data_IF_880724152080
#
_entry.id   IF_880724152080
#
_cell.length_a   1.000
_cell.length_b   1.000
_cell.length_c   1.000
_cell.angle_alpha   90.00
_cell.angle_beta   90.00
_cell.angle_gamma   90.00
#
_symmetry.space_group_name_H-M   'P 1'
#
loop_
_entity.id
_entity.type
_entity.pdbx_description
1 polymer ?
#
# COMPACT_ATOMS: atom_id res chain seq x y z
N UNK A 1 34.63 -6.59 16.65
CA UNK A 1 33.27 -6.81 16.32
C UNK A 1 33.02 -6.94 18.19
N UNK A 2 32.05 -5.95 18.71
CA UNK A 2 31.66 -6.29 19.91
C UNK A 2 30.01 -6.97 20.02
N UNK A 3 30.09 -7.94 20.61
CA UNK A 3 29.20 -8.75 20.38
C UNK A 3 28.23 -8.26 21.67
N UNK A 4 27.21 -7.71 21.56
CA UNK A 4 25.96 -7.20 23.06
C UNK A 4 24.96 -8.03 23.00
N UNK A 5 24.93 -8.76 24.24
CA UNK A 5 23.74 -9.74 24.34
C UNK A 5 22.54 -8.89 24.92
N UNK A 6 21.59 -8.52 25.07
CA UNK A 6 20.58 -8.05 25.13
C UNK A 6 19.80 -8.55 26.59
N UNK A 7 19.79 -8.29 27.32
CA UNK A 7 18.84 -9.19 28.41
C UNK A 7 17.68 -9.24 28.34
N UNK A 8 16.93 -8.57 27.43
CA UNK A 8 15.54 -9.00 27.14
C UNK A 8 15.08 -9.17 25.65
N UNK A 9 13.80 -9.47 25.10
CA UNK A 9 14.07 -9.69 23.92
C UNK A 9 13.82 -8.30 23.21
N UNK A 10 14.52 -8.08 22.21
CA UNK A 10 13.78 -6.84 21.62
C UNK A 10 12.59 -6.63 20.94
N UNK A 11 12.11 -5.17 20.85
CA UNK A 11 11.25 -5.33 19.38
C UNK A 11 11.12 -4.71 18.30
N UNK A 12 11.23 -5.57 17.36
CA UNK A 12 11.28 -4.66 15.90
C UNK A 12 9.99 -4.09 15.29
N UNK A 13 10.13 -3.16 14.82
CA UNK A 13 9.19 -1.85 14.13
C UNK A 13 9.88 -2.16 12.48
N UNK A 14 8.91 -2.46 11.22
CA UNK A 14 9.78 -2.14 10.38
C UNK A 14 8.45 -1.32 9.45
N UNK A 15 9.00 -0.33 8.25
CA UNK A 15 7.50 0.20 7.38
C UNK A 15 8.23 0.17 6.08
N UNK A 16 7.41 0.30 4.84
CA UNK A 16 8.25 1.19 3.52
C UNK A 16 7.64 2.23 2.93
N UNK A 17 8.49 2.62 2.93
CA UNK A 17 8.64 4.18 2.28
C UNK A 17 8.86 3.64 0.68
N UNK A 18 7.57 3.89 -0.21
CA UNK A 18 7.77 4.29 -1.48
C UNK A 18 7.88 5.59 -2.39
N UNK A 19 8.59 5.54 -3.50
CA UNK A 19 8.89 7.15 -3.59
C UNK A 19 8.13 7.72 -4.56
N UNK A 20 8.51 8.81 -4.82
CA UNK A 20 7.31 9.79 -5.25
C UNK A 20 6.69 9.66 -6.37
N UNK A 21 7.88 8.78 -7.61
CA UNK A 21 7.33 8.20 -8.77
C UNK A 21 6.98 6.84 -8.69
N UNK A 22 6.72 6.43 -7.59
CA UNK A 22 6.18 5.07 -7.51
C UNK A 22 7.08 4.22 -7.87
N UNK A 23 8.24 4.23 -8.07
CA UNK A 23 9.19 3.44 -8.82
C UNK A 23 10.10 2.55 -7.83
N UNK A 24 10.29 3.05 -6.53
CA UNK A 24 10.96 2.61 -5.42
C UNK A 24 10.43 2.74 -4.04
N UNK A 25 10.71 1.36 -3.82
CA UNK A 25 10.12 0.69 -1.91
C UNK A 25 11.35 1.10 -1.13
N UNK A 26 11.85 1.49 -0.24
CA UNK A 26 12.68 1.40 0.94
C UNK A 26 12.40 1.08 2.44
N UNK A 27 12.43 -0.12 2.35
CA UNK A 27 12.98 -0.98 4.10
C UNK A 27 13.24 -0.02 5.12
N UNK A 28 12.38 0.32 6.30
CA UNK A 28 13.27 1.32 7.25
C UNK A 28 12.63 0.15 8.52
N UNK A 29 13.76 -0.08 9.69
CA UNK A 29 13.45 -0.99 10.44
C UNK A 29 14.28 -0.19 11.99
N UNK A 30 13.37 -0.79 12.80
CA UNK A 30 13.80 -0.27 14.22
C UNK A 30 13.83 -1.06 15.00
N UNK A 31 15.09 -0.80 15.78
CA UNK A 31 14.80 -2.09 16.81
C UNK A 31 15.13 -1.43 18.08
N UNK A 32 14.27 -1.50 19.43
CA UNK A 32 14.06 -0.58 20.29
C UNK A 32 14.25 0.71 20.59
N UNK A 33 13.53 1.26 19.37
CA UNK A 33 13.64 2.31 19.11
C UNK A 33 14.83 3.68 18.47
N UNK A 34 15.44 2.49 18.32
CA UNK A 34 16.96 2.87 17.11
C UNK A 34 16.42 2.76 15.63
N UNK A 35 16.96 3.71 15.23
CA UNK A 35 16.31 3.85 13.66
C UNK A 35 17.64 2.95 12.83
N UNK A 36 17.79 1.52 12.55
CA UNK A 36 18.26 1.39 11.49
C UNK A 36 17.81 1.14 9.86
N UNK A 37 18.58 1.79 9.24
CA UNK A 37 18.43 2.31 8.02
C UNK A 37 18.94 1.14 7.17
N UNK A 38 18.22 -0.43 6.66
CA UNK A 38 18.74 -1.66 6.29
C UNK A 38 18.95 -0.59 4.31
N UNK A 39 20.06 -0.68 4.11
CA UNK A 39 20.14 -0.68 2.41
C UNK A 39 19.50 -1.33 1.79
N UNK A 40 17.95 -1.53 1.92
CA UNK A 40 17.00 -2.54 1.18
C UNK A 40 16.54 -2.09 0.47
N UNK A 41 16.19 -1.65 -0.93
CA UNK A 41 15.30 -1.40 -1.99
C UNK A 41 14.71 -2.28 -2.54
N UNK A 42 13.52 -1.90 -3.17
CA UNK A 42 13.11 -2.87 -4.36
C UNK A 42 12.88 -1.06 -5.08
N UNK A 43 13.31 -1.62 -6.74
CA UNK A 43 12.93 -0.88 -7.52
C UNK A 43 12.54 -1.21 -8.87
N UNK A 44 11.57 -0.70 -9.66
CA UNK A 44 11.23 -0.72 -11.03
C UNK A 44 12.08 -0.43 -11.62
N UNK A 45 13.04 -1.51 -12.65
CA UNK A 45 13.81 -1.12 -13.65
C UNK A 45 13.70 -1.20 -15.16
N UNK A 46 13.43 -0.22 -15.53
CA UNK A 46 12.78 0.25 -17.23
C UNK A 46 13.95 0.52 -18.20
N UNK A 47 13.67 1.10 -19.67
CA UNK A 47 14.32 1.84 -20.17
C UNK A 47 16.16 1.82 -20.34
N UNK A 48 16.35 3.19 -19.73
CA UNK A 48 17.85 2.94 -20.40
C UNK A 48 18.19 2.07 -19.13
N UNK A 49 18.07 2.39 -17.68
CA UNK A 49 18.41 2.06 -16.55
C UNK A 49 18.67 0.17 -16.98
N UNK A 50 17.52 -0.18 -17.56
CA UNK A 50 18.00 -1.76 -17.83
C UNK A 50 19.10 -2.09 -18.70
N UNK A 51 19.00 -1.25 -19.54
CA UNK A 51 19.96 -1.26 -20.80
C UNK A 51 21.21 -1.33 -20.34
N UNK A 52 21.22 -0.39 -19.66
CA UNK A 52 22.97 -0.16 -18.78
C UNK A 52 23.08 -1.10 -17.98
N UNK A 53 22.31 -1.75 -17.02
CA UNK A 53 22.58 -3.00 -16.30
C UNK A 53 22.49 -4.16 -16.91
N UNK A 54 22.01 -4.38 -18.15
CA UNK A 54 22.43 -5.60 -18.91
C UNK A 54 23.43 -4.99 -19.72
N UNK A 55 24.33 -4.18 -20.30
CA UNK A 55 25.43 -3.78 -20.74
C UNK A 55 26.35 -4.28 -20.04
N UNK A 56 26.38 -3.93 -18.39
CA UNK A 56 27.40 -3.70 -17.91
C UNK A 56 27.56 -5.58 -16.93
N UNK A 57 26.39 -6.22 -17.20
CA UNK A 57 26.47 -7.55 -16.96
C UNK A 57 25.91 -7.44 -15.62
N UNK A 58 25.19 -6.55 -15.12
CA UNK A 58 24.70 -6.35 -13.93
C UNK A 58 23.44 -8.04 -14.33
N UNK A 59 22.64 -7.34 -15.23
CA UNK A 59 21.15 -8.41 -15.32
C UNK A 59 22.00 -9.06 -16.70
N UNK A 60 21.24 -10.16 -16.76
CA UNK A 60 21.03 -11.19 -17.98
C UNK A 60 20.72 -10.59 -19.49
N UNK A 61 21.56 -10.69 -20.74
CA UNK A 61 20.90 -10.39 -21.58
C UNK A 61 19.15 -11.06 -22.14
N UNK A 62 18.17 -10.29 -22.28
CA UNK A 62 17.12 -10.56 -22.53
C UNK A 62 16.37 -10.61 -20.94
N UNK A 63 16.53 -9.59 -20.15
CA UNK A 63 15.85 -9.26 -19.19
C UNK A 63 15.08 -8.62 -19.77
N UNK A 64 13.84 -8.41 -18.98
CA UNK A 64 12.77 -7.69 -19.72
C UNK A 64 12.67 -6.65 -18.58
N UNK A 65 11.64 -5.32 -18.22
CA UNK A 65 11.48 -4.59 -16.77
C UNK A 65 10.65 -5.11 -16.03
N UNK A 66 11.38 -4.87 -14.81
CA UNK A 66 10.90 -5.41 -13.88
C UNK A 66 11.01 -4.89 -12.46
N UNK A 67 10.37 -5.29 -11.20
CA UNK A 67 11.02 -4.94 -9.91
C UNK A 67 11.94 -5.69 -9.55
N UNK A 68 13.55 -5.39 -8.95
CA UNK A 68 14.50 -5.77 -8.85
C UNK A 68 14.72 -5.51 -7.00
N UNK A 69 15.67 -6.20 -6.45
CA UNK A 69 16.01 -5.88 -5.31
C UNK A 69 17.22 -5.41 -5.93
N UNK A 70 17.58 -4.48 -4.55
CA UNK A 70 18.56 -3.17 -5.20
C UNK A 70 19.30 -2.93 -3.54
N UNK A 71 20.65 -2.89 -3.63
CA UNK A 71 21.93 -2.53 -2.52
C UNK A 71 22.28 -1.32 -2.53
N UNK A 72 22.13 -0.22 -2.35
CA UNK A 72 22.49 0.79 -2.38
C UNK A 72 23.95 1.01 -1.30
N UNK A 73 25.13 0.78 -2.85
CA UNK A 73 26.23 1.01 -1.70
C UNK A 73 26.82 2.64 -1.59
N UNK A 74 26.65 3.38 -0.48
CA UNK A 74 27.24 4.42 -0.44
C UNK A 74 26.67 5.63 -1.43
N UNK A 75 25.74 6.23 -0.87
CA UNK A 75 25.24 7.68 -1.49
C UNK A 75 25.30 7.61 -3.17
N UNK A 76 25.54 6.95 -3.65
CA UNK A 76 24.93 7.03 -5.23
C UNK A 76 23.81 7.23 -5.49
N UNK A 77 23.18 8.22 -5.71
CA UNK A 77 21.62 7.73 -6.27
C UNK A 77 21.33 7.03 -8.07
N UNK A 78 22.11 6.56 -8.36
CA UNK A 78 22.55 6.27 -9.50
C UNK A 78 21.96 4.63 -9.72
N UNK A 79 21.00 4.22 -9.93
CA UNK A 79 20.20 2.83 -10.28
C UNK A 79 21.48 1.90 -10.80
N UNK A 80 22.55 2.15 -11.53
CA UNK A 80 22.83 1.69 -12.45
C UNK A 80 24.29 1.17 -11.70
N UNK A 81 24.86 1.32 -10.44
CA UNK A 81 25.60 0.52 -9.69
C UNK A 81 25.02 -0.20 -8.63
N UNK A 82 23.77 -0.98 -9.03
CA UNK A 82 22.91 -1.18 -7.78
C UNK A 82 22.14 -2.13 -7.80
N UNK A 83 22.55 -3.25 -8.82
CA UNK A 83 21.90 -4.36 -9.47
C UNK A 83 22.57 -5.88 -8.85
N UNK A 84 23.64 -5.98 -7.82
CA UNK A 84 24.04 -6.97 -7.30
C UNK A 84 23.56 -8.13 -6.97
N UNK A 85 22.45 -8.51 -6.89
CA UNK A 85 21.76 -9.63 -6.36
C UNK A 85 20.58 -9.87 -6.69
N UNK A 86 20.16 -10.18 -8.25
CA UNK A 86 18.62 -10.05 -8.78
C UNK A 86 18.03 -11.19 -8.41
N UNK A 87 18.04 -12.22 -7.85
CA UNK A 87 17.41 -13.18 -6.83
C UNK A 87 18.21 -13.14 -5.51
N UNK A 88 17.51 -12.50 -4.79
CA UNK A 88 16.78 -12.94 -3.69
C UNK A 88 16.05 -14.31 -3.54
N UNK A 89 17.01 -15.20 -3.02
CA UNK A 89 16.91 -17.07 -2.69
C UNK A 89 15.72 -16.55 -1.17
N UNK A 90 15.03 -17.38 -1.16
CA UNK A 90 14.38 -17.42 0.14
C UNK A 90 15.59 -17.07 0.71
N UNK A 91 14.70 -16.69 2.23
CA UNK A 91 15.92 -16.19 3.66
C UNK A 91 17.04 -17.02 3.54
N UNK A 92 18.23 -17.31 4.27
CA UNK A 92 19.11 -17.52 4.17
C UNK A 92 19.05 -18.04 5.97
N UNK A 93 18.74 -19.44 6.44
CA UNK A 93 18.77 -19.68 7.36
C UNK A 93 19.53 -19.90 8.48
N UNK A 94 21.08 -19.50 7.81
CA UNK A 94 22.28 -19.37 8.60
C UNK A 94 22.24 -17.85 8.96
N UNK A 95 21.36 -16.80 8.42
CA UNK A 95 21.67 -15.05 8.89
C UNK A 95 20.62 -15.08 10.26
N UNK A 96 21.38 -13.92 11.09
CA UNK A 96 20.90 -13.51 12.07
C UNK A 96 19.46 -13.25 12.17
N UNK A 97 18.86 -13.35 13.27
CA UNK A 97 17.34 -12.90 13.31
C UNK A 97 16.93 -11.72 12.60
N UNK A 98 17.56 -10.82 13.16
CA UNK A 98 16.77 -9.68 12.53
C UNK A 98 17.13 -9.24 11.09
N UNK A 99 18.76 -10.06 10.43
CA UNK A 99 18.66 -9.94 9.23
C UNK A 99 17.61 -10.85 8.46
N UNK A 100 17.09 -12.11 8.86
CA UNK A 100 16.44 -13.22 8.10
C UNK A 100 14.88 -12.58 8.13
N UNK A 101 13.85 -11.21 9.28
CA UNK A 101 13.30 -10.50 8.90
C UNK A 101 13.32 -9.79 8.17
N UNK A 102 14.59 -9.13 7.97
CA UNK A 102 15.01 -7.77 6.64
C UNK A 102 14.73 -8.36 5.62
N UNK A 103 15.40 -10.15 5.39
CA UNK A 103 15.15 -10.17 4.14
C UNK A 103 13.74 -11.13 3.90
N UNK A 104 13.03 -11.72 4.82
CA UNK A 104 11.74 -11.97 4.56
C UNK A 104 11.33 -10.99 4.31
N UNK A 105 11.50 -9.55 4.39
CA UNK A 105 9.78 -8.84 4.31
C UNK A 105 10.52 -8.00 2.99
N UNK A 106 11.94 -7.96 2.64
CA UNK A 106 11.95 -7.96 1.15
C UNK A 106 11.45 -8.95 0.11
N UNK A 107 11.61 -10.08 0.48
CA UNK A 107 11.50 -11.39 -0.89
C UNK A 107 9.57 -11.06 -0.52
N UNK A 108 8.98 -10.79 0.60
CA UNK A 108 7.15 -10.54 0.51
C UNK A 108 7.32 -9.46 -0.10
N UNK A 109 7.74 -8.34 -0.02
CA UNK A 109 7.17 -7.04 -0.87
C UNK A 109 7.81 -7.04 -2.43
N UNK A 110 8.96 -7.53 -2.65
CA UNK A 110 9.13 -7.97 -4.04
C UNK A 110 8.35 -8.64 -4.80
N UNK A 111 7.62 -9.88 -4.15
CA UNK A 111 7.17 -10.80 -5.00
C UNK A 111 5.43 -10.26 -5.08
N UNK A 112 4.94 -9.50 -4.16
CA UNK A 112 4.27 -8.68 -4.18
C UNK A 112 3.94 -7.69 -5.34
N UNK A 113 5.20 -7.23 -5.61
CA UNK A 113 5.47 -6.18 -6.24
C UNK A 113 5.42 -6.34 -7.52
N UNK A 114 6.27 -7.02 -8.25
CA UNK A 114 6.32 -8.26 -9.15
C UNK A 114 4.61 -9.05 -9.47
N UNK A 115 4.42 -9.37 -8.63
CA UNK A 115 2.89 -9.95 -8.69
C UNK A 115 1.79 -8.71 -9.24
N UNK A 116 2.46 -7.49 -8.90
CA UNK A 116 1.42 -6.66 -9.16
C UNK A 116 1.68 -5.75 -10.77
N UNK A 117 2.67 -6.00 -11.52
CA UNK A 117 3.30 -5.86 -12.67
C UNK A 117 4.05 -4.41 -12.58
N UNK A 118 3.96 -3.08 -13.58
CA UNK A 118 4.16 -1.83 -13.78
C UNK A 118 3.68 -1.04 -12.71
N UNK A 119 5.13 -0.48 -12.33
CA UNK A 119 4.11 0.76 -10.84
C UNK A 119 3.22 1.44 -11.57
N UNK A 120 2.18 2.06 -10.84
CA UNK A 120 1.44 2.95 -11.35
C UNK A 120 1.83 4.53 -11.74
N UNK A 121 1.32 4.64 -12.65
CA UNK A 121 1.85 5.93 -14.01
C UNK A 121 1.66 7.69 -13.41
N UNK A 122 0.60 7.16 -12.46
CA UNK A 122 0.56 8.31 -11.64
C UNK A 122 1.33 8.85 -10.46
N UNK A 123 2.08 9.68 -10.40
CA UNK A 123 3.01 10.20 -9.63
C UNK A 123 2.41 10.78 -7.91
N UNK A 124 3.11 9.96 -6.97
CA UNK A 124 2.58 11.02 -5.44
C UNK A 124 2.70 12.23 -5.07
N UNK A 125 1.50 12.82 -5.19
CA UNK A 125 1.91 14.48 -4.40
C UNK A 125 1.54 14.34 -2.67
N UNK A 126 2.66 15.79 -2.58
CA UNK A 126 2.61 15.42 -1.10
C UNK A 126 1.02 16.70 -0.94
N UNK A 127 -0.10 16.13 -0.21
CA UNK A 127 -1.04 16.87 0.19
C UNK A 127 -1.18 17.45 1.41
N UNK A 128 -0.92 18.52 2.33
CA UNK A 128 -1.22 19.25 3.27
C UNK A 128 -3.07 19.34 3.69
N UNK A 129 -3.67 18.25 4.65
CA UNK A 129 -4.69 18.70 5.28
C UNK A 129 -4.57 19.05 6.74
N UNK A 130 -5.70 19.72 7.42
CA UNK A 130 -5.85 19.72 8.72
C UNK A 130 -6.37 18.55 9.23
N UNK A 131 -5.81 18.10 10.35
CA UNK A 131 -6.76 16.93 11.25
C UNK A 131 -8.08 16.91 11.01
N UNK A 132 -8.58 15.27 11.28
CA UNK A 132 -9.99 15.51 11.68
C UNK A 132 -10.07 15.83 12.84
N UNK A 133 -10.04 16.63 14.13
CA UNK A 133 -9.99 16.74 15.43
C UNK A 133 -10.96 16.21 15.85
N UNK A 134 -10.91 15.54 17.06
CA UNK A 134 -11.89 14.82 17.98
C UNK A 134 -11.47 14.60 19.50
N UNK A 135 -10.24 15.68 19.94
CA UNK A 135 -8.80 15.60 21.47
C UNK A 135 -8.46 16.13 21.63
N UNK A 136 -8.09 16.48 20.38
CA UNK A 136 -6.48 17.59 20.72
C UNK A 136 -7.04 18.77 20.03
N UNK A 137 -6.31 19.84 21.23
CA UNK A 137 -6.36 21.24 21.55
C UNK A 137 -6.19 22.29 20.03
N UNK A 138 -5.30 21.31 19.16
CA UNK A 138 -4.64 21.94 18.34
C UNK A 138 -3.39 21.24 16.96
N UNK A 139 -4.29 20.31 16.69
CA UNK A 139 -3.44 19.39 16.15
C UNK A 139 -3.04 19.84 14.76
N UNK A 140 -1.18 19.91 14.77
CA UNK A 140 -0.66 20.35 13.24
C UNK A 140 -1.47 19.82 12.17
N UNK A 141 -1.36 20.64 11.01
CA UNK A 141 -1.56 20.00 9.92
C UNK A 141 -0.61 18.58 9.14
N UNK A 142 -1.36 17.71 8.85
CA UNK A 142 -0.22 16.55 8.57
C UNK A 142 -0.53 16.71 6.90
N UNK A 143 0.73 15.83 6.57
CA UNK A 143 1.19 15.82 4.79
C UNK A 143 0.29 14.24 4.67
N UNK A 144 0.09 14.06 3.77
CA UNK A 144 -0.40 12.81 3.17
C UNK A 144 0.63 12.65 2.02
N UNK A 145 0.66 11.61 1.21
CA UNK A 145 0.77 10.87 0.07
C UNK A 145 0.12 10.31 -1.06
N UNK A 146 -0.41 11.16 -1.82
CA UNK A 146 -1.84 10.28 -2.74
C UNK A 146 -1.61 10.96 -3.74
N UNK A 147 -2.23 10.23 -4.79
CA UNK A 147 -2.09 10.69 -6.36
C UNK A 147 -3.00 11.93 -6.49
N UNK A 148 -4.12 12.42 -5.96
CA UNK A 148 -4.87 13.46 -5.88
C UNK A 148 -5.55 13.80 -4.52
N UNK A 149 -6.04 14.90 -4.46
CA UNK A 149 -7.23 15.46 -3.17
C UNK A 149 -8.47 15.81 -3.81
N UNK A 150 -9.81 15.87 -3.94
CA UNK A 150 -10.52 16.19 -3.95
C UNK A 150 -11.83 16.82 -2.31
N UNK A 151 -12.03 17.99 -1.99
CA UNK A 151 -12.42 18.32 -1.24
C UNK A 151 -12.04 17.46 0.44
N UNK A 152 -11.06 17.60 0.23
CA UNK A 152 -10.19 16.81 1.72
C UNK A 152 -10.38 15.29 1.20
N UNK A 153 -10.80 15.03 0.65
CA UNK A 153 -10.78 13.34 0.18
C UNK A 153 -9.83 13.15 -0.47
N UNK A 154 -8.73 12.04 -0.02
CA UNK A 154 -7.54 11.70 -0.42
C UNK A 154 -7.81 10.91 -2.13
N UNK A 155 -7.08 10.53 -3.28
CA UNK A 155 -7.58 9.45 -4.13
C UNK A 155 -6.15 8.69 -4.04
N UNK A 156 -6.22 7.52 -4.03
CA UNK A 156 -5.09 6.93 -3.56
C UNK A 156 -4.10 6.99 -2.96
N UNK A 157 -4.09 7.37 -1.65
CA UNK A 157 -2.91 7.67 -1.20
C UNK A 157 -2.32 6.51 -0.56
N UNK A 158 -0.96 6.85 -0.01
CA UNK A 158 -0.53 5.42 0.40
C UNK A 158 -0.74 5.79 2.09
N UNK A 159 -1.12 4.18 2.36
CA UNK A 159 -1.71 4.00 3.89
C UNK A 159 -0.97 3.18 4.37
N UNK A 160 -1.03 3.79 6.18
CA UNK A 160 -0.23 3.06 6.76
C UNK A 160 -0.45 1.91 6.63
N UNK A 161 1.02 0.86 6.92
CA UNK A 161 0.81 -0.69 6.67
C UNK A 161 -0.20 -1.71 7.38
N UNK A 162 -0.36 -1.18 8.07
CA UNK A 162 -1.60 -1.47 9.44
C UNK A 162 -2.79 -1.65 8.76
N UNK A 163 -3.21 -1.29 7.51
CA UNK A 163 -4.47 -1.12 6.98
C UNK A 163 -4.61 -2.34 5.62
N UNK A 164 -3.74 -2.37 5.48
CA UNK A 164 -3.33 -3.69 4.15
C UNK A 164 -3.73 -4.95 4.62
N UNK A 165 -2.76 -5.56 6.26
CA UNK A 165 -2.98 -6.50 6.82
C UNK A 165 -4.21 -6.32 7.97
N UNK A 166 -4.88 -7.62 7.77
CA UNK A 166 -5.58 -7.59 8.88
C UNK A 166 -5.03 -8.59 10.03
N UNK A 167 -4.33 -8.32 10.36
CA UNK A 167 -3.12 -8.56 11.38
C UNK A 167 -3.85 -8.35 13.01
N UNK A 168 -3.66 -9.12 13.88
CA UNK A 168 -3.59 -8.92 15.01
C UNK A 168 -3.96 -7.12 15.89
N UNK A 169 -4.15 -6.54 16.48
CA UNK A 169 -4.02 -5.76 17.05
C UNK A 169 -2.91 -5.09 18.16
N UNK A 170 -2.13 -4.94 16.81
CA UNK A 170 -1.36 -3.34 16.93
C UNK A 170 -2.21 -2.32 16.68
N UNK A 171 -2.47 -1.24 18.04
CA UNK A 171 -2.97 -0.20 17.88
C UNK A 171 -2.34 0.47 17.02
N UNK A 172 -3.12 1.07 15.91
CA UNK A 172 -3.04 2.32 14.98
C UNK A 172 -2.16 3.22 16.41
N UNK A 173 -1.48 4.51 16.08
CA UNK A 173 -0.77 5.31 17.33
C UNK A 173 -1.73 6.16 17.28
N UNK A 174 -1.98 6.75 18.50
CA UNK A 174 -2.57 7.78 18.66
C UNK A 174 -2.63 9.44 17.38
N UNK A 175 -1.33 9.16 17.09
CA UNK A 175 -1.26 10.36 15.85
C UNK A 175 -1.75 9.52 14.81
N UNK A 176 -1.99 7.83 13.83
CA UNK A 176 -1.96 8.06 13.17
C UNK A 176 -3.48 7.97 13.01
N UNK A 177 -4.30 7.05 14.47
CA UNK A 177 -5.88 7.76 14.39
C UNK A 177 -6.07 8.98 13.87
N UNK A 178 -5.32 10.10 14.80
CA UNK A 178 -5.60 11.76 14.62
C UNK A 178 -5.66 11.64 13.25
N UNK A 179 -5.24 11.39 12.25
CA UNK A 179 -4.78 11.66 11.08
C UNK A 179 -5.52 11.27 9.65
N UNK A 180 -6.03 9.98 10.14
CA UNK A 180 -6.89 9.27 9.32
C UNK A 180 -8.33 8.96 10.17
N UNK A 181 -8.53 9.27 11.17
CA UNK A 181 -10.07 9.16 12.28
C UNK A 181 -11.03 10.03 11.23
N UNK A 182 -12.31 8.66 10.86
CA UNK A 182 -13.42 9.66 10.54
C UNK A 182 -12.60 10.70 8.85
N UNK A 183 -11.72 10.43 8.50
CA UNK A 183 -11.44 10.69 7.14
C UNK A 183 -11.45 9.33 5.90
N UNK A 184 -12.64 9.87 5.29
CA UNK A 184 -12.73 8.72 3.95
C UNK A 184 -11.60 9.09 2.81
N UNK A 185 -10.84 8.35 2.18
CA UNK A 185 -10.43 8.13 0.98
C UNK A 185 -10.87 7.01 0.26
N UNK A 186 -10.43 7.04 -1.25
CA UNK A 186 -11.01 6.49 -2.29
C UNK A 186 -9.52 5.65 -2.76
N UNK A 187 -9.79 4.26 -3.13
CA UNK A 187 -9.20 3.15 -3.77
C UNK A 187 -9.57 2.73 -4.82
N UNK A 188 -8.92 3.17 -5.52
CA UNK A 188 -8.80 2.40 -7.38
C UNK A 188 -8.35 0.98 -7.22
N UNK A 189 -9.37 0.14 -7.84
CA UNK A 189 -9.68 -1.02 -8.15
C UNK A 189 -9.62 -1.77 -9.72
N UNK A 190 -8.59 -1.98 -10.14
CA UNK A 190 -9.13 -2.66 -11.51
C UNK A 190 -9.21 -4.25 -11.65
N UNK A 191 -9.86 -4.77 -12.03
CA UNK A 191 -10.47 -6.17 -11.82
C UNK A 191 -9.30 -7.37 -12.11
N UNK A 192 -8.45 -6.54 -12.90
CA UNK A 192 -7.39 -8.03 -13.17
C UNK A 192 -5.95 -8.16 -11.93
N UNK A 193 -6.01 -6.79 -11.06
CA UNK A 193 -5.72 -7.13 -9.75
C UNK A 193 -6.28 -7.99 -8.79
N UNK A 194 -7.18 -8.78 -8.98
CA UNK A 194 -8.09 -9.42 -8.12
C UNK A 194 -7.85 -10.85 -8.51
N UNK A 195 -7.37 -10.95 -9.85
CA UNK A 195 -7.44 -12.52 -10.61
C UNK A 195 -6.54 -13.19 -10.00
N UNK A 196 -6.51 -13.98 -9.28
CA UNK A 196 -5.84 -15.33 -8.84
C UNK A 196 -5.18 -16.03 -10.17
N UNK A 197 -4.17 -16.69 -10.14
CA UNK A 197 -4.05 -17.94 -10.63
C UNK A 197 -4.19 -19.34 -10.39
N UNK A 198 -4.73 -20.09 -11.41
CA UNK A 198 -5.44 -21.46 -11.12
C UNK A 198 -4.58 -22.04 -9.83
N UNK A 199 -3.39 -22.25 -10.04
CA UNK A 199 -2.41 -22.78 -9.15
C UNK A 199 -2.31 -22.15 -8.11
N UNK A 200 -2.95 -20.77 -7.87
CA UNK A 200 -2.55 -20.13 -6.41
C UNK A 200 -4.23 -20.60 -6.08
N UNK A 201 -4.88 -20.66 -6.23
CA UNK A 201 -6.20 -20.50 -6.13
C UNK A 201 -6.56 -22.14 -5.46
N UNK A 202 -5.76 -22.87 -6.08
CA UNK A 202 -5.71 -24.25 -6.02
C UNK A 202 -4.89 -24.86 -4.74
N UNK A 203 -3.76 -24.42 -4.52
CA UNK A 203 -2.78 -23.77 -3.54
C UNK A 203 -3.60 -23.68 -2.10
N UNK A 204 -4.23 -22.43 -2.10
CA UNK A 204 -5.05 -21.57 -0.95
C UNK A 204 -5.86 -22.92 -0.70
N UNK A 205 -6.34 -23.42 -1.54
CA UNK A 205 -8.23 -24.11 -0.93
C UNK A 205 -7.11 -25.57 -0.75
N UNK A 206 -6.31 -26.37 -1.22
CA UNK A 206 -5.49 -27.30 -0.60
C UNK A 206 -5.33 -27.05 0.86
N UNK A 207 -4.90 -26.39 1.02
CA UNK A 207 -3.82 -25.28 1.99
C UNK A 207 -5.21 -25.93 3.53
N UNK A 208 -6.52 -25.28 3.16
CA UNK A 208 -7.61 -25.07 4.21
C UNK A 208 -8.71 -26.68 3.97
N UNK A 209 -7.46 -27.64 3.38
CA UNK A 209 -8.11 -29.23 3.50
C UNK A 209 -9.63 -29.39 2.08
N UNK A 210 -9.36 -28.43 1.91
CA UNK A 210 -10.86 -28.39 0.08
C UNK A 210 -10.09 -29.60 -0.70
N UNK A 211 -10.78 -29.96 -1.98
CA UNK A 211 -10.73 -29.80 -2.71
C UNK A 211 -10.81 -28.76 -4.22
N UNK A 212 -9.88 -28.22 -5.22
CA UNK A 212 -10.14 -27.45 -5.92
C UNK A 212 -10.61 -27.81 -6.80
N UNK A 213 -11.57 -26.87 -7.33
CA UNK A 213 -12.92 -27.31 -8.56
C UNK A 213 -11.68 -27.35 -9.70
N UNK A 214 -12.05 -27.95 -10.78
CA UNK A 214 -11.21 -28.45 -12.08
C UNK A 214 -10.96 -26.96 -12.96
N UNK A 215 -9.70 -26.95 -13.45
CA UNK A 215 -9.28 -25.58 -13.80
C UNK A 215 -9.89 -25.13 -15.14
N UNK A 216 -11.12 -26.03 -15.62
CA UNK A 216 -11.75 -25.60 -16.95
C UNK A 216 -13.40 -24.71 -15.80
N UNK A 217 -13.58 -25.54 -14.44
CA UNK A 217 -14.35 -24.57 -13.61
C UNK A 217 -13.93 -23.31 -13.34
N UNK A 218 -13.05 -23.01 -12.55
CA UNK A 218 -12.20 -21.98 -12.61
C UNK A 218 -12.25 -20.82 -13.25
N UNK A 219 -11.85 -21.28 -14.53
CA UNK A 219 -11.80 -20.61 -15.90
C UNK A 219 -13.19 -19.75 -15.76
N UNK A 220 -14.14 -21.16 -15.68
CA UNK A 220 -15.21 -19.82 -16.34
C UNK A 220 -16.23 -19.69 -15.71
N UNK A 221 -15.74 -20.08 -13.70
CA UNK A 221 -16.13 -18.93 -12.89
C UNK A 221 -15.38 -17.59 -12.68
N UNK A 222 -14.20 -17.63 -13.36
CA UNK A 222 -13.58 -16.75 -13.57
C UNK A 222 -13.90 -15.29 -13.99
N UNK A 223 -14.18 -16.03 -15.59
CA UNK A 223 -15.05 -15.53 -16.54
C UNK A 223 -16.28 -14.70 -16.27
N UNK A 224 -17.12 -15.53 -15.77
CA UNK A 224 -18.25 -14.98 -14.52
C UNK A 224 -18.18 -14.30 -13.79
N UNK A 225 -16.74 -13.75 -12.91
CA UNK A 225 -16.39 -12.65 -12.05
C UNK A 225 -16.21 -11.56 -13.15
N UNK A 226 -15.57 -11.99 -14.17
CA UNK A 226 -14.92 -10.52 -15.41
C UNK A 226 -16.50 -10.07 -15.78
N UNK A 227 -17.27 -10.62 -16.38
CA UNK A 227 -18.54 -10.58 -16.36
C UNK A 227 -19.40 -9.21 -15.95
N UNK A 228 -19.21 -9.59 -14.14
CA UNK A 228 -20.51 -9.66 -13.16
C UNK A 228 -19.34 -8.30 -12.70
N UNK A 229 -18.11 -7.75 -12.87
CA UNK A 229 -17.20 -6.84 -12.92
C UNK A 229 -17.21 -5.48 -13.71
N UNK A 230 -17.61 -6.16 -14.56
CA UNK A 230 -17.71 -5.32 -16.20
C UNK A 230 -18.93 -4.79 -16.49
N UNK A 231 -19.99 -5.66 -15.85
CA UNK A 231 -21.73 -5.36 -15.68
C UNK A 231 -21.26 -4.15 -14.80
N UNK A 232 -20.65 -4.81 -13.39
CA UNK A 232 -21.21 -3.06 -12.54
C UNK A 232 -20.16 -1.72 -13.06
N UNK A 233 -18.91 -2.36 -13.50
CA UNK A 233 -18.13 -1.25 -13.71
C UNK A 233 -17.90 -1.20 -15.33
N UNK A 234 -18.43 -0.72 -16.03
CA UNK A 234 -18.15 -1.03 -17.20
C UNK A 234 -16.87 -0.27 -17.84
N UNK A 235 -16.35 0.92 -17.20
CA UNK A 235 -14.61 0.86 -17.73
C UNK A 235 -13.47 0.20 -17.47
N UNK A 236 -13.93 -1.17 -16.55
CA UNK A 236 -13.19 -1.87 -15.64
C UNK A 236 -12.54 -1.85 -14.09
N UNK A 237 -13.12 -0.36 -13.92
CA UNK A 237 -12.20 -0.01 -12.52
C UNK A 237 -13.23 0.61 -11.94
N UNK A 238 -13.42 0.12 -10.23
CA UNK A 238 -13.94 0.91 -9.20
C UNK A 238 -13.54 1.39 -8.35
N UNK A 239 -14.15 2.81 -7.96
CA UNK A 239 -13.87 3.64 -6.88
C UNK A 239 -14.23 2.93 -5.25
N UNK A 240 -13.35 2.64 -4.81
CA UNK A 240 -13.83 2.08 -3.43
C UNK A 240 -13.82 3.18 -2.36
N UNK A 241 -14.89 3.74 -1.26
CA UNK A 241 -14.62 4.48 -0.49
C UNK A 241 -14.70 3.67 0.53
N UNK A 242 -13.37 4.77 1.33
CA UNK A 242 -12.99 3.78 2.85
C UNK A 242 -12.84 4.72 4.38
N UNK A 243 -13.10 4.07 5.16
CA UNK A 243 -12.54 5.58 6.26
C UNK A 243 -12.59 4.68 7.61
N UNK A 244 -11.71 5.13 8.26
CA UNK A 244 -11.44 4.70 9.19
C UNK A 244 -11.95 5.14 10.45
N UNK A 245 -13.25 4.72 11.07
CA UNK A 245 -14.26 5.43 11.51
C UNK A 245 -14.81 4.66 12.99
N UNK A 246 -13.79 3.37 13.01
CA UNK A 246 -14.24 2.46 14.23
C UNK A 246 -15.29 1.11 13.99
N UNK A 247 -16.41 1.41 13.08
CA UNK A 247 -17.59 0.21 12.48
C UNK A 247 -16.67 -1.08 12.52
N UNK A 248 -15.77 -1.30 12.09
CA UNK A 248 -15.33 -2.62 11.21
C UNK A 248 -13.36 -2.83 12.36
N UNK A 249 -13.57 -2.69 13.51
CA UNK A 249 -12.59 -2.59 14.78
C UNK A 249 -11.68 -1.29 14.23
N UNK A 250 -10.54 -1.84 14.21
CA UNK A 250 -9.27 -0.95 13.83
C UNK A 250 -9.33 -0.63 12.35
N UNK A 251 -9.54 -1.64 11.48
CA UNK A 251 -9.41 -1.86 10.04
C UNK A 251 -10.46 -0.83 9.39
N UNK A 252 -10.58 0.27 8.57
CA UNK A 252 -11.06 0.81 7.73
C UNK A 252 -12.10 0.32 6.62
N UNK A 253 -13.68 0.75 7.56
CA UNK A 253 -15.21 0.71 6.48
C UNK A 253 -14.89 0.44 5.64
N UNK A 254 -15.61 -0.20 5.06
CA UNK A 254 -16.35 0.34 3.47
C UNK A 254 -17.53 0.88 3.24
N UNK A 255 -17.61 1.98 2.59
CA UNK A 255 -18.49 2.44 2.69
C UNK A 255 -19.37 2.70 1.41
N UNK A 256 -18.67 2.10 0.58
CA UNK A 256 -19.20 1.93 -0.76
C UNK A 256 -18.38 1.86 -2.12
N UNK A 257 -18.62 1.36 -3.55
CA UNK A 257 -18.03 1.70 -4.53
C UNK A 257 -18.99 2.22 -5.56
N UNK A 258 -18.02 2.81 -6.31
CA UNK A 258 -18.51 3.33 -7.56
C UNK A 258 -17.59 3.00 -9.08
N UNK A 259 -18.28 3.33 -9.97
CA UNK A 259 -17.91 3.13 -11.57
C UNK A 259 -17.07 4.53 -12.03
N UNK A 260 -17.11 5.44 -11.31
CA UNK A 260 -16.57 6.74 -11.50
C UNK A 260 -15.91 7.54 -10.25
N UNK A 261 -15.42 8.64 -10.22
CA UNK A 261 -14.68 9.15 -8.91
C UNK A 261 -15.85 10.51 -8.56
N UNK A 262 -16.68 10.87 -9.62
CA UNK A 262 -17.46 11.71 -9.01
C UNK A 262 -19.25 10.66 -8.41
N UNK A 263 -19.10 9.15 -8.93
CA UNK A 263 -19.81 8.65 -7.71
C UNK A 263 -19.21 8.11 -6.51
N UNK A 264 -18.22 8.16 -6.35
CA UNK A 264 -17.24 8.09 -5.34
C UNK A 264 -17.28 9.30 -3.82
N UNK A 265 -17.63 10.25 -5.21
CA UNK A 265 -17.83 11.58 -4.16
C UNK A 265 -18.86 11.44 -3.60
N UNK A 266 -19.92 11.30 -4.38
CA UNK A 266 -21.25 11.26 -3.73
C UNK A 266 -21.13 10.53 -2.65
N UNK A 267 -20.83 9.18 -2.98
CA UNK A 267 -20.93 8.29 -1.85
C UNK A 267 -20.34 9.03 -0.34
N UNK A 268 -19.10 9.67 -0.72
CA UNK A 268 -18.75 10.61 0.66
C UNK A 268 -19.73 11.29 1.13
N UNK A 269 -19.82 12.22 0.38
CA UNK A 269 -20.85 13.61 0.66
C UNK A 269 -22.10 13.03 1.37
N UNK A 270 -22.82 11.61 1.15
CA UNK A 270 -24.30 10.99 1.67
C UNK A 270 -23.89 10.94 3.02
N UNK A 271 -22.54 10.08 3.24
CA UNK A 271 -21.80 9.27 4.54
C UNK A 271 -21.67 10.77 5.57
N UNK A 272 -21.76 11.74 5.01
CA UNK A 272 -21.27 13.07 5.93
C UNK A 272 -20.16 12.93 6.67
N UNK A 273 -18.55 12.86 6.30
CA UNK A 273 -17.99 12.62 7.46
C UNK A 273 -17.92 13.94 8.27
N UNK A 274 -17.50 13.60 9.82
CA UNK A 274 -17.81 15.14 10.79
C UNK A 274 -16.71 16.34 10.42
N UNK A 275 -16.03 15.97 9.60
CA UNK A 275 -15.04 17.28 9.21
C UNK A 275 -15.83 18.20 8.15
N UNK A 276 -16.70 17.62 7.18
CA UNK A 276 -17.24 18.86 6.65
C UNK A 276 -18.01 19.70 7.33
N UNK A 277 -17.62 21.16 7.44
CA UNK A 277 -18.17 21.67 8.11
C UNK A 277 -19.92 21.98 8.01
N UNK A 278 -20.64 21.52 9.39
CA UNK A 278 -21.80 22.22 9.54
C UNK A 278 -22.49 23.54 8.86
N UNK A 279 -22.44 23.45 7.61
CA UNK A 279 -23.43 24.92 7.21
C UNK A 279 -24.41 24.82 8.66
N UNK A 280 -24.21 26.41 8.98
CA UNK A 280 -25.05 27.21 10.47
C UNK A 280 -26.44 27.01 9.69
N UNK A 281 -27.34 25.66 10.05
CA UNK A 281 -28.54 25.97 10.23
C UNK A 281 -29.08 26.94 10.72
N UNK A 282 -29.55 27.85 9.85
CA UNK A 282 -30.35 28.96 10.53
C UNK A 282 -29.57 30.65 10.43
N UNK A 283 -29.69 31.33 9.38
CA UNK A 283 -30.14 32.37 8.76
C UNK A 283 -31.32 33.20 8.79
N UNK A 284 -31.58 32.79 10.19
CA UNK A 284 -33.38 33.77 10.42
C UNK A 284 -33.54 34.55 9.85
N UNK A 285 -34.74 34.18 9.16
CA UNK A 285 -35.05 35.48 8.17
C UNK A 285 -35.96 36.20 9.86
N UNK A 286 -35.51 37.32 9.97
CA UNK A 286 -36.13 38.10 10.83
C UNK A 286 -36.96 39.37 9.56
N UNK A 287 -37.89 39.04 9.80
CA UNK A 287 -39.13 40.31 9.37
C UNK A 287 -39.63 40.53 10.55
N UNK A 288 -39.15 41.83 10.93
CA UNK A 288 -40.06 42.58 11.42
C UNK A 288 -40.94 43.54 10.47
N UNK A 289 -42.31 43.48 10.76
CA UNK A 289 -43.50 44.18 9.97
C UNK A 289 -43.09 45.88 11.16
#
# INVERSE_FOLDING_TARGET
MREITLSKPSTVFYDWFESDNRKVHKLWVQVDYCRISPDEYIAWVDGHALREAIEFGELPHGTTPNWFHVHLEDDEETIAGILKSIDTTEPDVSSSPLQRLIEQQVWLKLNALRKSGTPPTTPLKRIKLDPVSLTTPDPAPHWYRAEDCHDGVLLNPVLPSIFEEGHEPHELTLVEKSHWWNRPYIVTRELEVGIESYDGYASRVLAVGSQPMTEHEWANNQENIRAKWLERFPNGQAFHVRCLDGRTGNTPTWWGDADSLEGALKIVQRKRPMWVEQEPLGGSRHGTH
#
